data_IF_417281441441
#
_entry.id   IF_417281441441
#
_cell.length_a   1.000
_cell.length_b   1.000
_cell.length_c   1.000
_cell.angle_alpha   90.00
_cell.angle_beta   90.00
_cell.angle_gamma   90.00
#
_symmetry.space_group_name_H-M   'P 1'
#
loop_
_entity.id
_entity.type
_entity.pdbx_description
1 polymer ?
#
# COMPACT_ATOMS: atom_id res chain seq x y z
N UNK A 1 32.27 27.13 -19.46
CA UNK A 1 31.11 27.84 -19.10
C UNK A 1 29.89 28.19 -17.54
N UNK A 2 29.82 26.61 -17.43
CA UNK A 2 29.11 26.58 -15.84
C UNK A 2 29.99 26.76 -14.51
N UNK A 3 31.10 26.57 -14.79
CA UNK A 3 32.35 27.01 -13.77
C UNK A 3 32.41 28.51 -13.50
N UNK A 4 32.20 29.13 -14.88
CA UNK A 4 32.42 30.78 -14.78
C UNK A 4 30.95 31.50 -14.12
N UNK A 5 29.98 30.48 -14.97
CA UNK A 5 28.32 31.33 -14.10
C UNK A 5 28.39 30.89 -13.07
N UNK A 6 28.79 29.92 -12.42
CA UNK A 6 28.97 29.39 -10.68
C UNK A 6 29.54 30.35 -10.14
N UNK A 7 30.53 30.72 -10.38
CA UNK A 7 31.31 31.65 -9.56
C UNK A 7 31.08 33.21 -9.46
N UNK A 8 30.51 33.44 -10.72
CA UNK A 8 29.98 34.83 -10.70
C UNK A 8 28.12 35.12 -9.81
N UNK A 9 27.75 33.66 -10.26
CA UNK A 9 26.73 33.78 -9.27
C UNK A 9 26.73 33.93 -7.99
N UNK A 10 28.06 33.28 -7.12
CA UNK A 10 28.48 33.39 -5.54
C UNK A 10 28.72 34.40 -5.86
N UNK A 11 29.92 35.59 -6.13
CA UNK A 11 29.81 36.78 -6.41
C UNK A 11 28.87 37.68 -5.94
N UNK A 12 28.08 37.39 -7.06
CA UNK A 12 26.51 38.13 -7.25
C UNK A 12 25.53 37.63 -5.69
N UNK A 13 25.95 36.74 -5.40
CA UNK A 13 25.11 36.13 -3.73
C UNK A 13 23.79 35.59 -4.07
N UNK A 14 23.83 35.31 -5.28
CA UNK A 14 22.41 34.55 -5.31
C UNK A 14 22.32 33.15 -4.74
N UNK A 15 23.58 32.58 -3.90
CA UNK A 15 22.80 31.49 -3.26
C UNK A 15 22.47 31.94 -2.05
N UNK A 16 22.24 32.99 -1.40
CA UNK A 16 21.78 33.70 -0.56
C UNK A 16 20.10 33.87 -0.82
N UNK A 17 19.83 33.18 0.79
CA UNK A 17 18.01 33.24 0.91
C UNK A 17 17.59 32.37 -0.34
N UNK A 18 18.28 31.75 -0.55
CA UNK A 18 17.40 30.79 -2.34
C UNK A 18 17.56 29.71 -1.65
N UNK A 19 15.81 29.23 -1.19
CA UNK A 19 15.56 27.64 -0.66
C UNK A 19 15.99 26.74 -1.33
N UNK A 20 15.95 26.75 -3.09
CA UNK A 20 16.55 26.09 -3.85
C UNK A 20 17.69 25.06 -3.17
N UNK A 21 18.57 26.25 -3.40
CA UNK A 21 19.93 26.26 -3.36
C UNK A 21 19.99 25.33 -1.79
N UNK A 22 19.52 26.05 -0.55
CA UNK A 22 19.37 25.52 0.60
C UNK A 22 19.03 23.91 0.80
N UNK A 23 17.83 23.69 0.18
CA UNK A 23 17.36 22.14 0.15
C UNK A 23 18.72 21.28 -0.73
N UNK A 24 19.08 22.29 -1.74
CA UNK A 24 20.23 21.38 -2.76
C UNK A 24 21.09 20.99 -1.18
N UNK A 25 21.69 22.02 -0.86
CA UNK A 25 23.02 21.59 0.49
C UNK A 25 22.74 20.97 0.97
N UNK A 26 21.37 20.79 1.79
CA UNK A 26 21.10 20.08 2.86
C UNK A 26 21.03 18.31 2.43
N UNK A 27 20.70 18.13 1.34
CA UNK A 27 20.42 16.93 0.55
C UNK A 27 21.85 16.67 0.52
N UNK A 28 22.59 16.99 0.10
CA UNK A 28 24.24 16.83 -0.70
C UNK A 28 24.43 16.40 0.79
N UNK A 29 24.52 16.96 1.95
CA UNK A 29 24.98 16.23 3.09
C UNK A 29 24.25 15.18 3.91
N UNK A 30 23.08 14.95 3.55
CA UNK A 30 22.36 13.57 3.51
C UNK A 30 22.98 12.39 2.75
N UNK A 31 23.15 12.88 1.67
CA UNK A 31 23.52 12.10 0.87
C UNK A 31 25.65 11.21 1.52
N UNK A 32 26.46 12.11 1.47
CA UNK A 32 27.70 11.94 2.11
C UNK A 32 27.64 11.13 3.11
N UNK A 33 26.58 11.25 3.87
CA UNK A 33 26.44 10.21 5.40
C UNK A 33 25.86 8.83 4.99
N UNK A 34 25.04 8.73 4.14
CA UNK A 34 24.60 7.14 3.40
C UNK A 34 25.67 6.84 2.58
N UNK A 35 26.43 7.09 2.55
CA UNK A 35 27.58 6.91 1.06
C UNK A 35 28.73 6.26 2.34
N UNK A 36 29.17 7.00 3.56
CA UNK A 36 30.02 6.38 4.46
C UNK A 36 29.38 5.17 5.23
N UNK A 37 27.77 5.27 5.41
CA UNK A 37 27.33 3.88 6.15
C UNK A 37 27.28 2.78 5.25
N UNK A 38 27.16 2.65 3.98
CA UNK A 38 27.18 1.82 2.91
C UNK A 38 27.86 0.43 3.08
N UNK A 39 27.58 0.03 4.76
CA UNK A 39 28.24 -1.44 4.90
C UNK A 39 26.87 -2.41 4.80
N UNK A 40 27.30 -3.75 3.91
CA UNK A 40 26.38 -4.28 3.70
C UNK A 40 25.94 -5.41 5.35
N UNK A 41 24.73 -5.27 5.53
CA UNK A 41 25.07 -6.15 6.80
C UNK A 41 25.03 -7.33 6.82
N UNK A 42 25.52 -7.92 8.32
CA UNK A 42 25.91 -9.13 8.41
C UNK A 42 24.65 -9.87 8.12
N UNK A 43 24.91 -11.05 8.29
CA UNK A 43 23.96 -12.51 8.32
C UNK A 43 22.92 -12.07 9.20
N UNK A 44 23.51 -12.08 10.56
CA UNK A 44 22.84 -12.52 11.74
C UNK A 44 22.17 -10.99 12.01
N UNK A 45 22.18 -9.71 11.08
CA UNK A 45 21.18 -8.80 11.60
C UNK A 45 20.28 -8.43 10.39
N UNK A 46 20.43 -9.53 9.13
CA UNK A 46 19.62 -9.50 8.21
C UNK A 46 18.89 -10.37 9.16
N UNK A 47 18.52 -11.63 9.66
CA UNK A 47 17.72 -12.35 10.45
C UNK A 47 16.78 -12.02 11.65
N UNK A 48 17.62 -11.30 12.27
CA UNK A 48 16.75 -10.51 13.69
C UNK A 48 16.19 -9.52 13.19
N UNK A 49 16.72 -8.83 11.74
CA UNK A 49 15.38 -7.44 11.34
C UNK A 49 14.50 -8.22 11.41
N UNK A 50 14.55 -9.32 9.91
CA UNK A 50 13.19 -10.14 9.68
C UNK A 50 12.38 -10.22 10.58
N UNK A 51 13.29 -10.90 11.32
CA UNK A 51 12.18 -11.71 13.05
C UNK A 51 11.38 -10.58 13.38
N UNK A 52 12.02 -8.81 13.88
CA UNK A 52 12.00 -8.61 14.16
C UNK A 52 10.60 -7.26 13.62
N UNK A 53 10.18 -7.87 12.37
CA UNK A 53 9.47 -6.81 11.13
C UNK A 53 8.78 -8.17 10.17
N UNK A 54 8.23 -9.12 10.70
CA UNK A 54 7.54 -10.13 10.13
C UNK A 54 5.92 -9.48 9.56
N UNK A 55 5.40 -8.70 10.05
CA UNK A 55 4.50 -8.08 10.09
C UNK A 55 4.62 -7.23 8.24
N UNK A 56 5.67 -6.32 8.17
CA UNK A 56 6.17 -5.69 7.04
C UNK A 56 6.16 -6.69 6.02
N UNK A 57 6.51 -8.20 5.66
CA UNK A 57 6.01 -9.01 5.39
C UNK A 57 5.53 -9.60 4.76
N UNK A 58 4.45 -9.64 5.55
CA UNK A 58 3.21 -10.09 5.38
C UNK A 58 2.33 -10.04 3.99
N UNK A 59 2.29 -11.10 3.30
CA UNK A 59 1.25 -11.01 1.89
C UNK A 59 -0.05 -11.35 2.56
N UNK A 60 -1.33 -10.00 2.40
CA UNK A 60 -2.31 -10.47 2.35
C UNK A 60 -3.54 -11.71 1.36
N UNK A 61 -4.22 -12.12 2.44
CA UNK A 61 -5.41 -12.40 1.09
C UNK A 61 -5.78 -12.24 -0.03
N UNK A 62 -5.50 -12.81 -0.83
CA UNK A 62 -6.11 -11.97 -2.42
C UNK A 62 -7.01 -12.76 -2.92
N UNK A 63 -8.55 -12.07 -3.65
CA UNK A 63 -9.73 -12.86 -4.22
C UNK A 63 -9.50 -12.69 -5.24
N UNK A 64 -9.58 -13.52 -6.33
CA UNK A 64 -10.29 -12.70 -7.73
C UNK A 64 -11.71 -13.27 -8.07
N UNK A 65 -12.52 -12.74 -8.14
CA UNK A 65 -13.71 -12.88 -8.13
C UNK A 65 -14.71 -12.14 -9.43
N UNK A 66 -15.74 -12.98 -10.15
CA UNK A 66 -16.69 -12.15 -10.79
C UNK A 66 -17.94 -12.05 -9.96
N UNK A 67 -19.12 -10.96 -10.18
CA UNK A 67 -20.21 -11.24 -9.95
C UNK A 67 -21.66 -11.29 -10.83
N UNK A 68 -22.86 -11.09 -10.18
CA UNK A 68 -23.75 -10.80 -11.01
C UNK A 68 -24.78 -10.15 -10.23
N UNK A 69 -24.97 -8.94 -10.41
CA UNK A 69 -25.49 -7.86 -8.97
C UNK A 69 -26.95 -7.92 -9.19
N UNK A 70 -27.77 -7.57 -8.53
CA UNK A 70 -29.10 -7.24 -8.25
C UNK A 70 -29.17 -6.31 -7.78
N UNK A 71 -30.36 -5.30 -7.97
CA UNK A 71 -30.76 -3.94 -7.13
C UNK A 71 -31.43 -4.23 -5.75
N UNK A 72 -31.29 -3.53 -4.85
CA UNK A 72 -32.16 -3.61 -3.74
C UNK A 72 -33.61 -3.17 -4.22
N UNK A 73 -34.56 -3.96 -4.38
CA UNK A 73 -35.65 -3.91 -4.62
C UNK A 73 -35.99 -5.11 -3.16
N UNK A 74 -37.94 -5.05 -3.26
CA UNK A 74 -38.21 -5.77 -2.20
C UNK A 74 -38.43 -7.03 -2.60
N UNK A 75 -38.12 -7.58 -3.61
CA UNK A 75 -38.06 -9.02 -4.90
C UNK A 75 -36.66 -9.71 -4.78
N UNK A 76 -35.99 -8.83 -4.51
CA UNK A 76 -34.46 -8.94 -5.02
C UNK A 76 -33.53 -10.59 -4.78
N UNK A 77 -33.86 -10.62 -3.45
CA UNK A 77 -33.27 -12.05 -2.91
C UNK A 77 -33.93 -12.90 -3.30
N UNK A 78 -34.96 -13.20 -3.75
CA UNK A 78 -35.92 -14.30 -4.99
C UNK A 78 -35.62 -14.55 -6.37
N UNK A 79 -35.50 -12.98 -7.00
CA UNK A 79 -34.59 -13.26 -8.09
C UNK A 79 -33.17 -13.37 -8.20
N UNK A 80 -32.02 -13.09 -7.37
CA UNK A 80 -30.88 -13.98 -7.41
C UNK A 80 -31.05 -15.38 -6.80
N UNK A 81 -31.89 -15.38 -6.02
CA UNK A 81 -31.64 -17.31 -5.57
C UNK A 81 -32.32 -17.76 -7.04
N UNK A 82 -33.63 -17.54 -7.60
CA UNK A 82 -33.82 -18.24 -8.74
C UNK A 82 -32.67 -18.46 -10.20
N UNK A 83 -31.76 -16.75 -10.52
CA UNK A 83 -30.78 -16.65 -10.93
C UNK A 83 -29.49 -17.38 -10.76
N UNK A 84 -29.28 -18.10 -9.81
CA UNK A 84 -28.42 -18.93 -9.06
C UNK A 84 -28.79 -20.64 -9.66
N UNK A 85 -30.14 -20.68 -9.35
CA UNK A 85 -30.13 -22.23 -9.66
C UNK A 85 -30.28 -22.57 -11.09
N UNK A 86 -30.78 -21.71 -11.92
CA UNK A 86 -31.02 -21.35 -13.31
C UNK A 86 -29.20 -21.67 -13.81
N UNK A 87 -28.38 -20.60 -13.61
CA UNK A 87 -26.73 -20.46 -13.81
C UNK A 87 -25.96 -21.82 -13.05
N UNK A 88 -26.75 -22.52 -12.31
CA UNK A 88 -26.15 -24.07 -11.74
C UNK A 88 -26.50 -25.10 -12.33
N UNK A 89 -27.66 -24.83 -12.87
CA UNK A 89 -28.42 -25.99 -14.18
C UNK A 89 -27.53 -25.29 -15.75
N UNK A 90 -26.65 -24.65 -15.71
CA UNK A 90 -26.29 -24.25 -17.37
C UNK A 90 -26.52 -23.30 -17.87
N UNK A 91 -27.45 -22.42 -17.45
CA UNK A 91 -27.76 -20.63 -17.94
C UNK A 91 -26.34 -19.88 -18.11
N UNK A 92 -26.29 -19.07 -18.87
CA UNK A 92 -25.08 -18.35 -19.02
C UNK A 92 -25.91 -17.41 -18.33
N UNK A 93 -24.56 -17.13 -16.73
CA UNK A 93 -24.41 -15.78 -16.24
C UNK A 93 -24.95 -14.38 -16.79
N UNK A 94 -24.63 -14.28 -18.05
CA UNK A 94 -24.71 -12.98 -18.94
C UNK A 94 -26.07 -12.74 -19.06
N UNK A 95 -27.16 -13.69 -18.41
CA UNK A 95 -28.55 -13.23 -19.03
C UNK A 95 -29.07 -12.76 -18.01
N UNK A 96 -28.00 -12.78 -17.06
CA UNK A 96 -29.35 -12.06 -15.30
C UNK A 96 -27.87 -10.58 -14.58
N UNK A 97 -28.74 -10.48 -13.97
CA UNK A 97 -28.62 -9.47 -13.50
C UNK A 97 -28.15 -7.94 -13.82
N UNK A 98 -28.02 -6.90 -13.12
CA UNK A 98 -28.22 -5.48 -13.51
C UNK A 98 -26.49 -5.03 -14.03
N UNK A 99 -26.47 -4.01 -14.38
CA UNK A 99 -24.95 -3.53 -14.71
C UNK A 99 -24.38 -2.65 -13.20
N UNK A 100 -23.11 -3.16 -12.56
CA UNK A 100 -23.12 -2.58 -11.56
C UNK A 100 -21.87 -1.46 -11.74
N UNK A 101 -21.55 -0.20 -11.01
CA UNK A 101 -21.10 1.03 -11.03
C UNK A 101 -19.33 0.46 -11.24
N UNK A 102 -18.89 -0.22 -10.09
CA UNK A 102 -17.37 -0.50 -10.21
C UNK A 102 -17.09 -1.83 -11.36
N UNK A 103 -18.17 -2.28 -11.79
CA UNK A 103 -17.72 -3.70 -12.70
C UNK A 103 -18.36 -4.66 -12.19
N UNK A 104 -18.09 -5.55 -13.23
CA UNK A 104 -18.27 -6.72 -13.16
C UNK A 104 -17.37 -8.17 -12.69
N UNK A 105 -15.80 -7.51 -12.83
CA UNK A 105 -15.04 -8.65 -12.95
C UNK A 105 -13.81 -8.06 -11.83
N UNK A 106 -13.29 -8.93 -10.60
CA UNK A 106 -12.58 -7.96 -9.86
C UNK A 106 -11.40 -9.16 -9.18
N UNK A 107 -9.89 -8.21 -9.82
CA UNK A 107 -8.88 -9.36 -9.94
C UNK A 107 -8.14 -8.94 -8.64
N UNK A 108 -7.02 -9.80 -7.89
CA UNK A 108 -6.38 -9.89 -6.78
C UNK A 108 -6.77 -9.23 -5.72
N UNK A 109 -8.01 -8.37 -5.70
CA UNK A 109 -8.18 -7.89 -4.18
C UNK A 109 -7.86 -8.29 -3.22
N UNK A 110 -7.78 -7.51 -2.02
CA UNK A 110 -7.42 -8.13 -0.86
C UNK A 110 -8.94 -7.96 -0.10
N UNK A 111 -8.75 -8.43 0.84
CA UNK A 111 -10.27 -8.55 2.11
C UNK A 111 -10.63 -6.74 2.44
N UNK A 112 -9.59 -5.58 2.62
CA UNK A 112 -9.60 -4.30 3.15
C UNK A 112 -10.34 -3.61 1.81
N UNK A 113 -9.64 -3.93 0.55
CA UNK A 113 -9.84 -3.33 -0.88
C UNK A 113 -11.99 -4.23 -1.07
N UNK A 114 -11.90 -5.37 -0.80
CA UNK A 114 -13.28 -5.52 -0.99
C UNK A 114 -14.57 -5.01 -0.09
N UNK A 115 -14.15 -4.83 1.36
CA UNK A 115 -14.76 -4.38 2.39
C UNK A 115 -15.55 -2.71 1.94
N UNK A 116 -13.77 -2.02 1.31
CA UNK A 116 -14.40 -0.46 1.25
C UNK A 116 -15.27 -0.59 0.21
N UNK A 117 -15.38 -1.73 -0.81
CA UNK A 117 -16.07 -1.50 -2.39
C UNK A 117 -17.64 -2.10 -2.02
N UNK A 118 -17.80 -2.96 -1.55
CA UNK A 118 -18.81 -3.98 -1.21
C UNK A 118 -19.47 -3.75 0.38
N UNK A 119 -18.53 -3.45 1.39
CA UNK A 119 -19.07 -3.07 2.72
C UNK A 119 -18.69 -4.48 3.63
N UNK A 120 -18.33 -4.81 4.70
CA UNK A 120 -18.10 -5.51 5.84
C UNK A 120 -18.74 -6.77 5.93
N UNK A 121 -20.14 -7.03 6.06
CA UNK A 121 -20.60 -8.27 5.67
C UNK A 121 -20.00 -9.28 4.18
N UNK A 122 -20.13 -8.04 3.29
CA UNK A 122 -19.70 -8.76 1.86
C UNK A 122 -18.20 -9.55 2.15
N UNK A 123 -17.44 -8.52 2.53
CA UNK A 123 -16.25 -9.05 2.93
C UNK A 123 -15.71 -10.05 3.45
N UNK A 124 -16.94 -10.51 4.43
CA UNK A 124 -16.62 -11.34 5.81
C UNK A 124 -17.03 -13.08 4.81
N UNK A 125 -18.29 -12.59 4.23
CA UNK A 125 -18.85 -13.47 3.44
C UNK A 125 -18.29 -14.49 1.98
N UNK A 126 -17.52 -13.40 1.48
CA UNK A 126 -17.24 -14.13 0.18
C UNK A 126 -15.69 -14.88 0.39
N UNK A 127 -15.18 -14.32 1.79
CA UNK A 127 -14.12 -15.52 2.54
C UNK A 127 -14.70 -16.70 2.43
N UNK A 128 -15.59 -17.11 3.00
CA UNK A 128 -16.35 -18.60 2.73
C UNK A 128 -16.87 -18.80 1.88
N UNK A 129 -16.43 -18.67 0.20
CA UNK A 129 -17.04 -19.01 -0.61
C UNK A 129 -15.80 -20.00 -1.52
N UNK A 130 -16.82 -21.34 -2.07
CA UNK A 130 -16.03 -22.47 -2.21
C UNK A 130 -15.36 -22.02 -4.02
N UNK A 131 -13.89 -21.58 -4.06
CA UNK A 131 -13.85 -21.28 -5.77
C UNK A 131 -14.91 -22.20 -6.33
N UNK A 132 -14.50 -21.71 -7.65
CA UNK A 132 -15.11 -22.40 -9.28
C UNK A 132 -16.61 -22.66 -9.36
N UNK A 133 -17.32 -22.09 -8.21
CA UNK A 133 -18.69 -22.20 -8.73
C UNK A 133 -19.29 -21.04 -8.38
N UNK A 134 -20.18 -20.53 -8.66
CA UNK A 134 -21.63 -19.74 -8.62
C UNK A 134 -22.34 -20.14 -7.22
N UNK A 135 -21.97 -19.05 -6.41
CA UNK A 135 -22.46 -19.23 -4.42
C UNK A 135 -23.23 -18.12 -4.48
N UNK A 136 -24.24 -17.93 -3.75
CA UNK A 136 -24.71 -16.95 -2.97
C UNK A 136 -26.36 -17.04 -2.83
N UNK A 137 -27.41 -16.30 -3.02
CA UNK A 137 -26.85 -14.69 -2.93
C UNK A 137 -26.18 -14.05 -1.62
N UNK A 138 -25.44 -13.06 -2.27
CA UNK A 138 -24.33 -12.42 -0.93
C UNK A 138 -24.58 -11.16 -0.89
N UNK A 139 -25.28 -10.49 0.39
CA UNK A 139 -25.44 -8.85 0.47
C UNK A 139 -24.20 -8.02 0.32
N UNK A 140 -24.24 -6.96 0.05
CA UNK A 140 -24.14 -5.44 -0.17
C UNK A 140 -24.59 -4.70 0.41
N UNK A 141 -23.61 -3.41 0.38
CA UNK A 141 -24.65 -2.28 0.65
C UNK A 141 -25.10 -2.03 -0.59
N UNK A 142 -25.21 -2.41 -1.80
CA UNK A 142 -26.10 -1.79 -2.96
C UNK A 142 -27.28 -2.52 -3.01
N UNK A 143 -27.12 -3.83 -2.61
CA UNK A 143 -28.04 -5.30 -2.87
C UNK A 143 -27.42 -6.59 -3.03
N UNK A 144 -27.83 -7.16 -3.29
CA UNK A 144 -27.73 -8.68 -3.69
C UNK A 144 -26.98 -9.51 -4.81
N UNK A 145 -25.72 -10.03 -4.65
CA UNK A 145 -24.56 -10.28 -6.23
C UNK A 145 -24.54 -12.02 -5.77
N UNK A 146 -24.72 -12.55 -6.99
CA UNK A 146 -24.22 -14.06 -7.44
C UNK A 146 -22.55 -13.80 -7.39
N UNK A 147 -21.93 -14.85 -6.69
CA UNK A 147 -20.48 -15.10 -6.68
C UNK A 147 -19.65 -15.86 -7.46
N UNK A 148 -19.10 -15.85 -8.47
CA UNK A 148 -18.12 -16.79 -8.90
C UNK A 148 -16.61 -16.63 -8.55
N UNK A 149 -16.28 -16.95 -7.66
CA UNK A 149 -14.35 -17.06 -7.27
C UNK A 149 -13.81 -17.59 -7.91
N UNK A 150 -12.86 -17.01 -9.01
CA UNK A 150 -12.06 -17.63 -9.68
C UNK A 150 -11.19 -17.76 -9.01
N UNK A 151 -10.31 -17.73 -8.15
CA UNK A 151 -8.91 -17.74 -7.33
C UNK A 151 -8.94 -17.11 -6.03
N UNK A 152 -8.44 -18.25 -5.30
CA UNK A 152 -7.65 -17.50 -3.82
C UNK A 152 -6.47 -17.49 -3.55
N UNK A 153 -5.47 -16.29 -3.12
CA UNK A 153 -4.56 -16.66 -3.04
C UNK A 153 -4.03 -15.95 -1.53
N UNK A 154 -3.84 -17.54 -0.75
CA UNK A 154 -3.93 -17.29 1.03
C UNK A 154 -2.77 -16.44 1.33
N UNK A 155 -3.16 -15.70 2.42
CA UNK A 155 -1.83 -14.52 3.32
C UNK A 155 -0.88 -15.90 3.64
N UNK A 156 0.54 -15.55 3.61
CA UNK A 156 1.14 -16.22 4.00
C UNK A 156 2.52 -14.58 4.61
N UNK A 157 3.59 -15.11 5.39
CA UNK A 157 4.96 -14.41 5.51
C UNK A 157 6.13 -15.29 4.34
N UNK A 158 6.41 -14.38 3.40
CA UNK A 158 7.23 -15.25 3.12
C UNK A 158 8.61 -15.51 3.90
N UNK A 159 9.52 -16.44 3.87
CA UNK A 159 10.68 -17.04 4.30
C UNK A 159 11.72 -16.19 3.90
N UNK A 160 12.98 -16.00 4.72
CA UNK A 160 13.38 -15.06 4.89
C UNK A 160 14.67 -15.43 3.44
N UNK A 161 14.84 -16.39 3.04
CA UNK A 161 15.73 -16.90 1.91
C UNK A 161 14.90 -16.26 0.80
N UNK A 162 13.88 -16.64 0.24
CA UNK A 162 12.57 -15.88 -0.71
C UNK A 162 12.96 -14.57 -0.52
N UNK A 163 13.19 -13.20 0.38
CA UNK A 163 13.04 -12.15 0.20
C UNK A 163 14.66 -11.54 0.85
N UNK A 164 15.05 -12.24 1.09
CA UNK A 164 16.77 -11.76 1.69
C UNK A 164 17.07 -10.65 1.16
N UNK A 165 17.12 -10.41 -0.52
CA UNK A 165 17.51 -9.15 -0.65
C UNK A 165 16.86 -7.96 -0.31
N UNK A 166 15.25 -8.52 -0.22
CA UNK A 166 14.83 -7.32 -0.01
C UNK A 166 14.94 -6.92 1.42
N UNK A 167 14.93 -7.71 2.44
CA UNK A 167 15.46 -7.71 3.86
C UNK A 167 16.85 -6.92 4.06
N UNK A 168 17.39 -7.48 3.03
CA UNK A 168 19.23 -6.61 3.00
C UNK A 168 19.12 -5.26 2.97
N UNK A 169 17.97 -4.90 2.06
CA UNK A 169 17.89 -3.58 1.60
C UNK A 169 17.29 -2.45 2.31
N UNK A 170 15.96 -3.27 3.13
CA UNK A 170 15.81 -2.52 4.32
C UNK A 170 16.63 -2.25 5.14
N UNK A 171 17.44 -3.31 5.29
CA UNK A 171 18.28 -3.33 6.89
C UNK A 171 19.25 -1.82 6.26
N UNK A 172 19.93 -2.02 5.32
CA UNK A 172 20.92 -0.62 5.04
C UNK A 172 20.08 0.72 5.09
N UNK A 173 18.91 0.59 4.22
CA UNK A 173 17.88 1.64 5.01
C UNK A 173 17.45 2.57 6.35
N UNK A 174 17.01 1.24 7.04
CA UNK A 174 17.16 1.65 8.52
C UNK A 174 18.59 1.99 9.22
N UNK A 175 19.77 1.38 8.69
CA UNK A 175 20.88 1.84 9.46
C UNK A 175 21.35 3.48 8.82
N UNK A 176 21.39 3.75 7.36
CA UNK A 176 21.44 4.84 7.04
C UNK A 176 20.00 6.14 7.42
N UNK A 177 19.33 5.87 7.91
CA UNK A 177 18.32 6.34 8.47
C UNK A 177 18.52 6.82 10.22
N UNK A 178 18.94 5.93 10.49
CA UNK A 178 19.14 6.25 12.12
C UNK A 178 20.82 6.88 12.28
N UNK A 179 21.66 6.43 11.33
CA UNK A 179 22.55 7.31 11.30
C UNK A 179 22.74 8.66 10.78
N UNK A 180 21.73 9.26 10.12
CA UNK A 180 21.30 10.40 9.46
C UNK A 180 20.59 10.96 10.93
N UNK A 181 19.88 10.51 11.52
CA UNK A 181 19.03 10.63 12.79
C UNK A 181 19.97 11.05 13.90
N UNK A 182 21.24 10.30 14.23
CA UNK A 182 22.17 10.39 14.73
C UNK A 182 22.92 11.61 14.90
N UNK A 183 22.99 11.73 13.04
CA UNK A 183 23.87 12.92 13.29
C UNK A 183 23.42 14.46 12.83
N UNK A 184 22.02 14.70 13.08
CA UNK A 184 20.77 15.34 13.05
C UNK A 184 21.02 15.84 14.22
N UNK A 185 20.93 14.85 15.50
CA UNK A 185 21.43 15.16 16.60
C UNK A 185 22.08 15.85 17.44
N UNK A 186 23.45 15.50 16.69
CA UNK A 186 24.89 16.02 16.87
C UNK A 186 24.40 17.24 16.48
N UNK A 187 24.37 17.21 15.48
CA UNK A 187 24.81 18.76 14.94
C UNK A 187 23.50 20.04 15.70
N UNK A 188 22.23 19.22 16.08
CA UNK A 188 21.46 20.46 17.13
C UNK A 188 22.14 20.90 18.04
N UNK A 189 22.92 19.74 18.84
CA UNK A 189 23.82 20.45 19.95
C UNK A 189 24.54 21.41 19.62
N UNK A 190 25.22 21.31 18.19
CA UNK A 190 26.12 22.50 18.24
C UNK A 190 25.69 23.67 17.24
N UNK A 191 24.37 23.95 16.99
CA UNK A 191 23.50 25.33 17.14
C UNK A 191 22.58 25.94 17.72
N UNK A 192 22.27 26.95 18.03
CA UNK A 192 21.54 27.50 18.63
C UNK A 192 19.83 27.46 18.34
N UNK A 193 19.15 27.29 18.40
CA UNK A 193 17.63 27.11 17.52
C UNK A 193 17.03 27.81 18.21
N UNK A 194 16.76 28.62 17.18
CA UNK A 194 14.91 29.72 17.89
C UNK A 194 14.49 29.32 16.71
N UNK A 195 13.21 29.22 17.41
CA UNK A 195 11.94 28.63 16.70
C UNK A 195 11.05 29.90 16.26
N UNK A 196 10.87 30.88 15.12
CA UNK A 196 10.40 32.39 14.98
C UNK A 196 8.74 31.97 14.66
N UNK A 197 8.61 31.11 14.68
CA UNK A 197 6.96 30.34 13.89
C UNK A 197 6.04 30.75 15.10
N UNK A 198 4.77 31.15 14.75
CA UNK A 198 3.88 31.76 15.82
C UNK A 198 2.81 30.43 15.70
N UNK A 199 3.06 29.21 16.86
CA UNK A 199 2.48 28.12 16.63
C UNK A 199 0.98 28.00 17.11
N UNK A 200 0.37 29.53 17.62
CA UNK A 200 -0.89 29.65 17.49
C UNK A 200 -1.64 29.69 16.26
N UNK A 201 -1.01 29.63 14.96
CA UNK A 201 -1.96 29.76 13.61
C UNK A 201 -1.98 28.02 13.35
N UNK A 202 -2.23 27.19 13.53
CA UNK A 202 -2.37 25.93 13.52
C UNK A 202 -3.19 25.42 14.16
N UNK A 203 -4.80 25.96 14.26
CA UNK A 203 -5.89 25.25 14.54
C UNK A 203 -7.00 26.53 13.82
N UNK A 204 -7.40 25.38 12.27
CA UNK A 204 -8.86 25.72 11.86
C UNK A 204 -9.05 24.43 10.87
#
# INVERSE_FOLDING_TARGET
DEEILYREAIKLGLDKNDIIIKRRLAQKIGFLRQEADSILPLEQEVSDFYNQNLDKYFVEKRITFSHVYFSSSETDGDEASKALNLIQNGSSETNFGEPFLLGKNFSSKTITEIERSFGKRFSEDIQNIAPKKWSGPVNSEYGSHLIFVNSIANSFTPNLEEIKNVVINDVVLEKQNNSTKKYLKELRNKYQIEILADLNEVSD
#
